data_IF_548134027416
#
_entry.id   IF_548134027416
#
_cell.length_a   1.000
_cell.length_b   1.000
_cell.length_c   1.000
_cell.angle_alpha   90.00
_cell.angle_beta   90.00
_cell.angle_gamma   90.00
#
_symmetry.space_group_name_H-M   'P 1'
#
loop_
_entity.id
_entity.type
_entity.pdbx_description
1 polymer ?
#
# COMPACT_ATOMS: atom_id res chain seq x y z
N UNK A 1 -0.21 18.09 -17.65
CA UNK A 1 0.88 17.42 -18.34
C UNK A 1 2.05 17.57 -17.25
N UNK A 2 2.35 16.48 -16.67
CA UNK A 2 3.86 16.57 -15.56
C UNK A 2 5.16 16.03 -16.09
N UNK A 3 5.84 17.58 -16.69
CA UNK A 3 6.86 17.85 -17.00
C UNK A 3 7.96 17.24 -16.42
N UNK A 4 8.18 15.85 -17.27
CA UNK A 4 9.68 14.99 -16.75
C UNK A 4 10.57 15.81 -16.10
N UNK A 5 10.92 15.94 -15.21
CA UNK A 5 12.06 17.04 -14.56
C UNK A 5 13.03 15.51 -14.57
N UNK A 6 14.41 15.80 -15.27
CA UNK A 6 15.28 14.33 -15.43
C UNK A 6 15.50 14.34 -13.82
N UNK A 7 15.40 13.09 -13.29
CA UNK A 7 15.52 12.43 -12.31
C UNK A 7 17.48 12.02 -11.97
N UNK A 8 18.00 12.27 -13.40
CA UNK A 8 19.38 12.17 -13.53
C UNK A 8 20.49 12.33 -12.27
N UNK A 9 19.98 13.73 -11.94
CA UNK A 9 20.79 14.43 -10.71
C UNK A 9 20.61 13.68 -9.22
N UNK A 10 19.33 12.80 -9.15
CA UNK A 10 18.80 12.06 -7.87
C UNK A 10 19.02 10.53 -7.87
N UNK A 11 19.93 9.65 -8.24
CA UNK A 11 20.11 8.43 -7.98
C UNK A 11 19.55 8.10 -6.51
N UNK A 12 19.59 8.37 -6.00
CA UNK A 12 18.86 7.87 -5.00
C UNK A 12 17.63 8.16 -4.27
N UNK A 13 17.05 9.07 -5.13
CA UNK A 13 15.29 9.07 -4.93
C UNK A 13 14.68 8.44 -6.56
N UNK A 14 15.51 7.93 -7.54
CA UNK A 14 15.37 7.38 -8.52
C UNK A 14 15.24 5.91 -8.32
N UNK A 15 16.30 5.17 -7.37
CA UNK A 15 16.52 4.14 -6.48
C UNK A 15 15.29 4.16 -5.88
N UNK A 16 14.95 4.95 -5.14
CA UNK A 16 13.79 4.80 -4.33
C UNK A 16 12.43 4.75 -4.98
N UNK A 17 12.28 5.28 -6.04
CA UNK A 17 10.73 5.52 -6.76
C UNK A 17 10.68 4.25 -7.91
N UNK A 18 11.77 3.46 -7.49
CA UNK A 18 12.22 2.04 -8.48
C UNK A 18 11.14 0.86 -7.72
N UNK A 19 10.61 1.44 -6.09
CA UNK A 19 9.55 0.94 -5.43
C UNK A 19 8.30 1.24 -5.91
N UNK A 20 8.26 2.62 -6.55
CA UNK A 20 6.71 2.50 -7.36
C UNK A 20 6.54 2.52 -8.13
N UNK A 21 7.45 1.57 -9.16
CA UNK A 21 7.30 1.78 -11.04
C UNK A 21 5.88 0.53 -10.59
N UNK A 22 6.35 -0.26 -9.82
CA UNK A 22 5.07 -1.63 -10.02
C UNK A 22 3.34 -0.40 -9.63
N UNK A 23 3.64 -0.05 -8.59
CA UNK A 23 2.27 0.82 -8.48
C UNK A 23 2.12 2.09 -9.37
N UNK A 24 2.74 2.38 -10.19
CA UNK A 24 2.74 3.21 -11.51
C UNK A 24 2.07 2.59 -12.52
N UNK A 25 2.36 1.02 -12.87
CA UNK A 25 2.53 -0.05 -14.21
C UNK A 25 0.60 -0.12 -14.00
N UNK A 26 0.36 -0.87 -12.81
CA UNK A 26 -1.25 -1.18 -12.31
C UNK A 26 -1.93 0.49 -12.24
N UNK A 27 -1.57 1.05 -11.85
CA UNK A 27 -2.36 2.77 -12.02
C UNK A 27 -2.48 3.09 -13.45
N UNK A 28 -1.52 2.88 -14.01
CA UNK A 28 -1.64 2.90 -15.77
C UNK A 28 -2.65 2.15 -16.63
N UNK A 29 -2.96 1.11 -15.70
CA UNK A 29 -3.19 0.20 -16.97
C UNK A 29 -4.98 0.11 -16.52
N UNK A 30 -4.95 1.27 -15.67
CA UNK A 30 -6.75 1.56 -14.87
C UNK A 30 -7.33 2.75 -15.95
N UNK A 31 -8.83 2.89 -15.79
CA UNK A 31 -8.95 4.03 -16.57
C UNK A 31 -9.41 4.89 -15.13
N UNK A 32 -9.25 6.35 -15.21
CA UNK A 32 -9.89 7.23 -14.38
C UNK A 32 -10.36 7.98 -14.99
N UNK A 33 -11.27 8.85 -14.44
CA UNK A 33 -12.18 9.74 -14.40
C UNK A 33 -12.09 10.82 -14.09
N UNK A 34 -10.67 11.18 -13.67
CA UNK A 34 -9.89 12.41 -13.60
C UNK A 34 -8.56 12.35 -13.02
N UNK A 35 -7.63 13.48 -13.31
CA UNK A 35 -6.59 13.52 -12.86
C UNK A 35 -6.10 13.34 -11.35
N UNK A 36 -7.24 13.70 -10.57
CA UNK A 36 -7.23 14.11 -9.13
C UNK A 36 -7.30 12.04 -8.63
N UNK A 37 -8.71 11.38 -9.32
CA UNK A 37 -8.48 9.93 -9.05
C UNK A 37 -7.58 9.46 -9.55
N UNK A 38 -6.74 9.04 -10.49
CA UNK A 38 -5.23 8.81 -10.98
C UNK A 38 -4.48 8.62 -9.78
N UNK A 39 -4.44 9.97 -9.43
CA UNK A 39 -3.00 10.21 -8.25
C UNK A 39 -3.47 9.54 -7.39
N UNK A 40 -5.44 9.52 -6.23
CA UNK A 40 -5.25 8.97 -5.33
C UNK A 40 -5.20 7.56 -5.48
N UNK A 41 -5.55 6.73 -6.72
CA UNK A 41 -5.56 5.47 -7.22
C UNK A 41 -3.44 5.18 -7.17
N UNK A 42 -2.97 5.89 -7.52
CA UNK A 42 -1.48 6.05 -7.51
C UNK A 42 -0.80 5.88 -5.80
N UNK A 43 -1.56 6.63 -5.33
CA UNK A 43 -1.31 6.37 -3.75
C UNK A 43 -1.56 4.74 -3.22
N UNK A 44 -2.71 4.37 -3.43
CA UNK A 44 -3.21 3.02 -2.96
C UNK A 44 -2.23 2.32 -3.71
N UNK A 45 -2.06 1.82 -4.84
CA UNK A 45 -1.03 0.96 -5.28
C UNK A 45 0.26 1.22 -5.05
N UNK A 46 0.63 2.45 -4.61
CA UNK A 46 1.47 1.93 -3.74
C UNK A 46 2.06 1.53 -2.72
N UNK A 47 0.70 2.16 -1.92
CA UNK A 47 1.18 1.10 -0.59
C UNK A 47 0.64 -0.44 -0.86
N UNK A 48 0.09 -0.61 -1.46
CA UNK A 48 0.18 -2.58 -2.05
C UNK A 48 1.19 -2.92 -2.38
N UNK A 49 1.51 -2.09 -3.39
CA UNK A 49 3.33 -2.79 -4.01
C UNK A 49 4.17 -2.66 -2.64
N UNK A 50 4.10 -1.77 -1.81
CA UNK A 50 5.45 -1.84 -0.76
C UNK A 50 4.71 -2.96 0.28
N UNK A 51 3.48 -3.00 0.71
CA UNK A 51 3.11 -3.80 1.67
C UNK A 51 3.83 -5.58 0.64
N UNK A 52 3.30 -5.83 -1.06
CA UNK A 52 4.10 -6.92 -1.30
C UNK A 52 5.58 -7.04 -1.32
N UNK A 53 6.19 -6.40 -1.85
CA UNK A 53 7.41 -5.66 -1.14
C UNK A 53 8.02 -6.41 -0.03
N UNK A 54 7.49 -5.95 1.03
CA UNK A 54 8.05 -6.22 2.52
C UNK A 54 7.47 -7.55 2.50
N UNK A 55 6.68 -8.39 2.37
CA UNK A 55 6.18 -9.40 2.50
C UNK A 55 7.10 -10.89 1.73
N UNK A 56 8.02 -10.34 1.07
CA UNK A 56 8.96 -11.11 0.28
C UNK A 56 10.24 -11.12 0.98
N UNK A 57 10.37 -10.28 2.39
CA UNK A 57 11.75 -10.06 3.32
C UNK A 57 11.48 -11.20 4.06
N UNK A 58 12.37 -12.66 4.27
CA UNK A 58 12.19 -13.54 4.92
C UNK A 58 12.35 -13.51 6.42
N UNK A 59 12.65 -12.60 7.24
CA UNK A 59 11.93 -12.48 8.32
C UNK A 59 10.90 -12.05 8.48
N UNK A 60 10.11 -11.19 7.61
CA UNK A 60 8.49 -10.97 7.93
C UNK A 60 8.01 -11.94 7.48
N UNK A 61 8.03 -12.37 6.56
CA UNK A 61 7.21 -14.08 5.27
C UNK A 61 7.35 -15.08 6.85
N UNK A 62 8.50 -15.26 7.15
CA UNK A 62 8.04 -15.85 8.41
C UNK A 62 7.41 -15.51 9.80
N UNK A 63 7.94 -14.20 9.98
CA UNK A 63 6.67 -13.63 11.45
C UNK A 63 5.47 -14.02 10.89
N UNK A 64 5.27 -13.95 9.59
CA UNK A 64 3.72 -13.64 8.84
C UNK A 64 3.41 -15.13 9.20
N UNK A 65 3.59 -16.01 8.76
CA UNK A 65 3.44 -17.67 8.89
C UNK A 65 3.49 -17.99 10.38
N UNK A 66 4.26 -17.37 10.94
CA UNK A 66 3.72 -17.68 12.45
C UNK A 66 2.68 -17.01 13.34
N UNK A 67 2.27 -16.23 12.40
CA UNK A 67 1.50 -15.45 12.83
C UNK A 67 1.78 -14.27 14.48
N UNK A 68 3.18 -14.03 14.31
CA UNK A 68 3.69 -12.79 15.39
C UNK A 68 3.58 -11.02 14.74
N UNK A 69 3.31 -10.95 13.64
CA UNK A 69 3.20 -9.95 13.13
C UNK A 69 1.92 -9.74 11.89
N UNK A 70 1.95 -8.51 11.99
CA UNK A 70 0.50 -8.27 10.93
C UNK A 70 1.18 -7.19 10.39
N UNK A 71 0.65 -6.74 9.07
CA UNK A 71 0.91 -5.65 7.94
C UNK A 71 -0.38 -4.76 7.99
N UNK A 72 -0.25 -3.43 7.92
CA UNK A 72 -0.96 -2.56 8.11
C UNK A 72 -0.48 -1.60 6.84
N UNK A 73 -1.42 -1.35 6.07
CA UNK A 73 -1.43 -0.07 4.89
C UNK A 73 -2.31 1.15 5.19
N UNK A 74 -1.81 2.23 5.17
CA UNK A 74 -2.08 3.34 5.82
C UNK A 74 -2.17 4.49 4.59
N UNK A 75 -3.33 5.22 4.37
CA UNK A 75 -3.51 6.44 3.58
C UNK A 75 -3.55 7.35 4.57
N UNK A 76 -2.76 8.61 4.79
CA UNK A 76 -3.43 9.71 5.56
C UNK A 76 -3.53 11.08 4.31
N UNK A 77 -5.08 11.58 4.68
CA UNK A 77 -5.18 12.53 4.02
C UNK A 77 -5.10 13.88 5.30
N UNK A 78 -3.66 14.54 4.27
CA UNK A 78 -3.66 15.69 4.81
C UNK A 78 -4.04 17.11 5.28
N UNK A 79 -5.13 17.39 4.77
CA UNK A 79 -6.39 18.31 4.45
C UNK A 79 -7.50 17.82 5.80
N UNK A 80 -7.56 16.17 6.21
CA UNK A 80 -8.72 16.26 6.94
C UNK A 80 -7.96 15.74 7.71
N UNK A 81 -7.37 14.83 8.05
CA UNK A 81 -6.61 14.05 9.02
C UNK A 81 -6.97 12.73 9.47
N UNK A 82 -8.07 12.47 8.10
CA UNK A 82 -8.52 10.91 7.88
C UNK A 82 -7.53 10.22 7.29
N UNK A 83 -7.67 8.61 8.25
CA UNK A 83 -6.69 7.95 7.72
C UNK A 83 -7.75 6.59 7.09
N UNK A 84 -7.86 6.22 6.08
CA UNK A 84 -7.71 4.84 5.12
C UNK A 84 -6.75 3.74 5.18
N UNK A 85 -7.41 2.49 5.83
CA UNK A 85 -6.76 1.41 6.00
C UNK A 85 -7.31 0.18 4.88
N UNK A 86 -5.92 0.07 3.95
CA UNK A 86 -6.20 -1.19 3.52
C UNK A 86 -6.67 -2.76 4.34
N UNK A 87 -8.09 -2.77 4.16
CA UNK A 87 -8.41 -4.55 4.66
C UNK A 87 -7.84 -5.59 3.81
N UNK A 88 -6.97 -6.59 3.94
CA UNK A 88 -6.50 -7.57 3.24
C UNK A 88 -7.37 -8.64 3.25
N UNK A 89 -9.09 -8.34 3.91
CA UNK A 89 -10.11 -9.59 3.39
C UNK A 89 -10.59 -9.23 2.33
N UNK A 90 -10.94 -7.96 1.99
CA UNK A 90 -11.48 -7.29 0.59
C UNK A 90 -11.06 -6.74 -0.52
N UNK A 91 -9.43 -6.73 -0.07
CA UNK A 91 -8.47 -5.93 -0.73
C UNK A 91 -8.79 -4.44 -0.98
N UNK A 92 -9.64 -3.71 -0.12
CA UNK A 92 -10.52 -2.20 -0.54
C UNK A 92 -9.67 -1.61 1.04
N UNK A 93 -9.82 -0.32 0.72
CA UNK A 93 -9.03 0.75 1.71
C UNK A 93 -10.77 0.90 2.12
N UNK A 94 -10.85 1.18 3.44
CA UNK A 94 -11.59 1.27 4.69
C UNK A 94 -11.26 2.48 5.92
N UNK A 95 -12.16 3.61 6.32
CA UNK A 95 -11.73 4.26 7.18
C UNK A 95 -11.20 3.39 8.33
N UNK A 96 -9.80 3.81 8.73
CA UNK A 96 -9.06 3.49 9.71
C UNK A 96 -10.39 3.41 11.25
N UNK A 97 -10.63 4.56 11.28
CA UNK A 97 -11.66 5.06 12.39
C UNK A 97 -12.78 4.31 13.00
N UNK A 98 -13.40 3.97 11.52
CA UNK A 98 -14.86 2.76 11.65
C UNK A 98 -14.18 1.84 11.73
N UNK A 99 -12.80 0.90 11.33
CA UNK A 99 -12.55 -0.16 11.41
C UNK A 99 -11.37 -0.08 11.77
N UNK A 100 -10.95 -0.18 13.02
CA UNK A 100 -9.58 0.12 14.22
C UNK A 100 -9.03 -0.84 14.12
N UNK A 101 -9.62 -2.26 13.40
CA UNK A 101 -9.22 -3.80 13.32
C UNK A 101 -8.39 -3.93 11.86
N UNK A 102 -8.30 -3.16 10.91
CA UNK A 102 -7.93 -3.30 9.48
C UNK A 102 -6.42 -4.16 9.34
N UNK A 103 -6.53 -4.73 8.80
CA UNK A 103 -4.80 -5.66 8.35
C UNK A 103 -5.36 -5.91 6.96
N UNK A 104 -3.65 -5.64 6.57
CA UNK A 104 -3.37 -5.70 5.05
C UNK A 104 -3.25 -7.32 4.72
N UNK A 105 -2.81 -8.07 6.46
CA UNK A 105 -2.56 -9.29 6.78
C UNK A 105 -3.76 -10.23 8.01
N UNK A 106 -4.73 -10.02 7.40
CA UNK A 106 -5.54 -10.56 8.56
C UNK A 106 -5.39 -11.91 8.88
N UNK A 107 -5.22 -12.25 9.62
CA UNK A 107 -5.55 -14.02 10.73
C UNK A 107 -6.76 -13.96 10.35
N UNK A 108 -6.55 -15.62 9.24
CA UNK A 108 -7.67 -16.23 9.77
C UNK A 108 -7.84 -16.69 11.21
N UNK A 109 -8.92 -16.37 11.67
CA UNK A 109 -9.48 -16.82 13.40
C UNK A 109 -9.55 -18.14 13.64
N UNK A 110 -9.15 -19.03 13.10
CA UNK A 110 -9.06 -20.38 13.02
C UNK A 110 -7.82 -21.31 14.24
N UNK A 111 -7.07 -20.16 13.83
CA UNK A 111 -6.02 -20.35 14.67
C UNK A 111 -5.14 -19.96 16.10
N UNK A 112 -6.54 -19.83 16.54
CA UNK A 112 -6.27 -19.36 18.12
C UNK A 112 -6.55 -20.40 19.27
N UNK A 113 -7.18 -21.60 18.44
CA UNK A 113 -8.03 -22.02 19.56
C UNK A 113 -6.95 -24.00 20.06
N UNK A 114 -5.60 -23.98 19.19
CA UNK A 114 -5.19 -24.87 19.90
C UNK A 114 -3.82 -25.16 21.05
#
# INVERSE_FOLDING_TARGET
MATCKCLAHMPAVKSWLHHADAAKAVNEASAHASTQARVNSMVRENVIAQLANIKTHPAVALALEQGRLNLHGWLYDIETGAIDALDGSTNTFVSLAAHPNASATPRSRESIAA
#
